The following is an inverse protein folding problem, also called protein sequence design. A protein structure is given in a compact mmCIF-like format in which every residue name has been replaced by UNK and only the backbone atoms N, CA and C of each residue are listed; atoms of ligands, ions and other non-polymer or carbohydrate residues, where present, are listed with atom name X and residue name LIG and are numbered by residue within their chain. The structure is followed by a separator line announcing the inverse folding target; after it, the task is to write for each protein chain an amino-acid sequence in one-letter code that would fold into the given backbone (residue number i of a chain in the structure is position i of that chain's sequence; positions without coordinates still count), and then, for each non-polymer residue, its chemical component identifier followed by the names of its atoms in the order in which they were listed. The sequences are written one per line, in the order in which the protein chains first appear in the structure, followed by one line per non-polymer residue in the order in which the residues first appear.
data_IF_343482528418
#
_entry.id   IF_343482528418
#
_cell.length_a   1.000
_cell.length_b   1.000
_cell.length_c   1.000
_cell.angle_alpha   90.00
_cell.angle_beta   90.00
_cell.angle_gamma   90.00
#
_symmetry.space_group_name_H-M   'P 1'
#
loop_
_entity.id
_entity.type
_entity.pdbx_description
1 polymer ?
#
# COMPACT_ATOMS: atom_id res chain seq x y z
N UNK A 1 70.01 -32.21 17.17
CA UNK A 1 69.96 -31.50 15.73
C UNK A 1 69.00 -30.78 15.26
N UNK A 2 68.60 -29.80 14.42
CA UNK A 2 67.62 -29.20 13.94
C UNK A 2 66.32 -28.85 14.50
N UNK A 3 66.06 -27.27 15.01
CA UNK A 3 65.42 -25.74 13.79
C UNK A 3 64.57 -26.56 13.01
N UNK A 4 63.81 -25.92 13.43
CA UNK A 4 62.85 -24.76 12.41
C UNK A 4 61.46 -24.42 12.88
N UNK A 5 61.79 -23.38 13.83
CA UNK A 5 60.94 -21.64 13.91
C UNK A 5 59.53 -21.92 13.98
N UNK A 6 58.89 -21.09 14.81
CA UNK A 6 57.76 -20.25 14.56
C UNK A 6 57.87 -19.61 13.47
N UNK A 7 55.62 -19.26 12.99
CA UNK A 7 55.27 -18.35 12.26
C UNK A 7 53.69 -18.56 12.07
N UNK A 8 53.60 -17.26 13.13
CA UNK A 8 52.34 -17.11 13.19
C UNK A 8 51.23 -16.54 11.78
N UNK A 9 50.62 -16.81 11.17
CA UNK A 9 49.83 -15.41 10.87
C UNK A 9 48.34 -16.45 9.67
N UNK A 10 47.42 -15.54 10.47
CA UNK A 10 46.11 -15.23 9.80
C UNK A 10 45.97 -14.82 8.30
N UNK A 11 45.30 -14.97 7.93
CA UNK A 11 44.85 -14.58 6.16
C UNK A 11 43.79 -15.51 5.00
N UNK A 12 42.59 -15.29 6.21
CA UNK A 12 41.69 -16.02 5.54
C UNK A 12 41.42 -14.79 4.44
N UNK A 13 41.24 -15.58 3.42
CA UNK A 13 40.51 -15.86 2.14
C UNK A 13 40.31 -14.60 1.12
N UNK A 14 41.07 -13.81 0.02
CA UNK A 14 39.93 -13.75 -1.41
C UNK A 14 38.46 -13.57 -1.14
N UNK A 15 38.23 -12.62 -1.10
CA UNK A 15 36.89 -12.29 -2.44
C UNK A 15 37.31 -10.45 -2.62
N UNK A 16 37.29 -10.42 -4.38
CA UNK A 16 37.50 -9.58 -5.21
C UNK A 16 36.03 -9.40 -5.83
N UNK A 17 35.43 -8.36 -5.45
CA UNK A 17 34.53 -8.14 -6.79
C UNK A 17 33.03 -7.67 -6.72
N UNK A 18 32.85 -6.26 -7.04
CA UNK A 18 31.58 -5.64 -7.65
C UNK A 18 30.46 -5.33 -6.73
N UNK A 19 31.10 -4.24 -6.21
CA UNK A 19 30.21 -2.84 -5.99
C UNK A 19 29.75 -2.23 -6.94
N UNK A 20 28.68 -2.43 -7.41
CA UNK A 20 28.02 -1.46 -8.45
C UNK A 20 26.27 -1.80 -9.11
N UNK A 21 26.17 -3.04 -8.29
CA UNK A 21 24.82 -3.49 -9.41
C UNK A 21 23.44 -3.76 -8.07
N UNK A 22 23.63 -3.45 -6.77
CA UNK A 22 23.20 -3.64 -5.85
C UNK A 22 22.40 -2.57 -5.18
N UNK A 23 22.76 -1.02 -5.93
CA UNK A 23 21.43 -0.03 -5.45
C UNK A 23 20.60 0.06 -6.12
N UNK A 24 20.63 0.06 -7.46
CA UNK A 24 19.71 -0.29 -8.70
C UNK A 24 18.23 -0.99 -7.89
N UNK A 25 18.99 -2.34 -7.70
CA UNK A 25 17.87 -3.51 -7.25
C UNK A 25 16.44 -2.46 -5.82
N UNK A 26 17.14 -1.61 -5.11
CA UNK A 26 16.58 -0.93 -4.08
C UNK A 26 15.88 0.29 -4.13
N UNK A 27 16.30 0.91 -5.18
CA UNK A 27 15.05 2.25 -5.70
C UNK A 27 13.70 1.68 -6.81
N UNK A 28 13.78 0.57 -6.98
CA UNK A 28 12.50 -0.19 -7.91
C UNK A 28 11.86 -1.11 -6.62
N UNK A 29 12.30 -1.92 -5.77
CA UNK A 29 11.13 -2.31 -4.86
C UNK A 29 10.41 -0.92 -3.66
N UNK A 30 11.51 -0.14 -3.55
CA UNK A 30 11.29 0.84 -3.20
C UNK A 30 10.12 1.39 -4.10
N UNK A 31 9.94 2.23 -5.22
CA UNK A 31 9.25 1.98 -6.14
C UNK A 31 7.86 1.49 -5.96
N UNK A 32 8.12 0.17 -6.42
CA UNK A 32 6.61 -1.04 -6.18
C UNK A 32 6.31 -0.70 -5.04
N UNK A 33 6.97 -0.15 -3.61
CA UNK A 33 6.22 -0.39 -2.41
C UNK A 33 5.10 1.07 -2.36
N UNK A 34 5.68 2.36 -3.27
CA UNK A 34 4.38 3.12 -3.31
C UNK A 34 3.77 2.97 -4.05
N UNK A 35 4.03 2.30 -4.86
CA UNK A 35 2.88 1.69 -5.97
C UNK A 35 1.65 0.31 -5.35
N UNK A 36 2.08 0.28 -4.39
CA UNK A 36 1.26 -0.90 -3.08
C UNK A 36 0.49 -0.30 -2.48
N UNK A 37 0.26 1.16 -2.24
CA UNK A 37 -0.86 1.66 -1.33
C UNK A 37 -1.86 1.77 -1.31
N UNK A 38 -2.54 0.48 -0.61
CA UNK A 38 -3.87 0.35 -0.11
C UNK A 38 -5.05 1.34 -0.57
N UNK A 39 -5.74 0.62 -1.37
CA UNK A 39 -6.93 2.01 -1.37
C UNK A 39 -8.25 1.74 -0.16
N UNK A 40 -8.14 2.84 0.59
CA UNK A 40 -9.05 2.19 1.69
C UNK A 40 -10.95 2.44 1.77
N UNK A 41 -10.99 1.73 1.63
CA UNK A 41 -12.48 1.57 1.19
C UNK A 41 -13.41 1.23 3.04
N UNK A 42 -14.32 1.96 2.76
CA UNK A 42 -15.16 2.34 4.08
C UNK A 42 -16.70 1.91 4.08
N UNK A 43 -17.27 0.42 4.04
CA UNK A 43 -19.12 0.64 3.67
C UNK A 43 -19.40 1.41 4.84
N UNK A 44 -20.93 1.51 4.64
CA UNK A 44 -21.75 2.14 5.57
C UNK A 44 -23.17 1.33 4.91
N UNK A 45 -23.58 0.51 5.41
CA UNK A 45 -25.15 -0.37 5.74
C UNK A 45 -26.21 1.09 5.82
N UNK A 46 -26.75 1.40 4.57
CA UNK A 46 -27.93 2.27 4.62
C UNK A 46 -29.03 2.12 4.97
N UNK A 47 -30.13 2.16 5.79
CA UNK A 47 -31.40 1.71 5.61
C UNK A 47 -32.57 2.58 5.42
N UNK A 48 -32.54 3.64 6.22
CA UNK A 48 -33.09 5.55 6.82
C UNK A 48 -32.60 6.38 5.66
N UNK A 49 -34.05 7.17 4.70
CA UNK A 49 -33.58 7.75 3.95
C UNK A 49 -32.93 9.29 4.67
N UNK A 50 -33.42 9.39 5.89
CA UNK A 50 -32.90 10.43 6.91
C UNK A 50 -31.39 10.46 7.27
N UNK A 51 -30.57 9.54 7.01
CA UNK A 51 -29.45 9.30 6.93
C UNK A 51 -28.78 10.47 5.34
N UNK A 52 -29.24 10.51 4.74
CA UNK A 52 -28.67 10.93 3.78
C UNK A 52 -28.47 12.54 3.62
N UNK A 53 -29.47 13.40 5.01
CA UNK A 53 -29.43 14.59 4.83
C UNK A 53 -28.52 15.02 5.76
N UNK A 54 -27.81 13.75 6.21
CA UNK A 54 -26.49 14.28 6.97
C UNK A 54 -25.18 13.69 6.47
N UNK A 55 -25.07 12.96 5.49
CA UNK A 55 -24.33 12.74 4.58
C UNK A 55 -23.30 13.46 3.73
N UNK A 56 -22.24 13.24 3.96
CA UNK A 56 -21.47 14.27 3.00
C UNK A 56 -21.77 14.80 1.25
N UNK A 57 -22.24 13.37 1.30
CA UNK A 57 -22.65 12.82 -0.24
C UNK A 57 -24.18 12.33 -0.88
N UNK A 58 -24.57 14.01 -0.82
CA UNK A 58 -26.12 13.32 -0.32
C UNK A 58 -27.39 12.60 -1.30
N UNK A 59 -26.81 13.17 -2.36
CA UNK A 59 -27.01 12.58 -3.93
C UNK A 59 -26.49 11.36 -4.06
N UNK A 60 -25.20 11.37 -4.03
CA UNK A 60 -24.67 9.69 -4.31
C UNK A 60 -25.37 8.18 -2.93
N UNK A 61 -26.11 9.33 -1.55
CA UNK A 61 -26.53 8.09 -0.42
C UNK A 61 -28.26 7.62 -1.14
N UNK A 62 -28.82 9.07 -1.49
CA UNK A 62 -30.29 8.90 -2.54
C UNK A 62 -30.19 7.46 -3.45
N UNK A 63 -28.92 7.87 -4.39
CA UNK A 63 -28.93 6.89 -5.37
C UNK A 63 -28.73 5.62 -5.27
N UNK A 64 -28.06 5.11 -3.66
CA UNK A 64 -27.57 3.82 -2.95
C UNK A 64 -28.76 3.22 -2.49
N UNK A 65 -29.31 4.12 -1.34
CA UNK A 65 -30.60 3.40 -1.20
C UNK A 65 -31.60 3.51 -2.02
N UNK A 66 -32.00 3.79 -2.78
CA UNK A 66 -32.98 3.97 -3.78
C UNK A 66 -32.64 2.64 -4.90
N UNK A 67 -31.05 2.02 -5.15
CA UNK A 67 -30.89 1.02 -5.31
C UNK A 67 -30.34 0.03 -4.78
N UNK A 68 -30.52 -0.01 -3.61
CA UNK A 68 -30.65 -0.96 -2.05
C UNK A 68 -28.84 -1.85 -2.38
N UNK A 69 -28.13 -0.59 -2.77
CA UNK A 69 -26.74 -0.44 -2.98
C UNK A 69 -26.23 -0.25 -1.50
N UNK A 70 -25.11 -0.36 -1.10
CA UNK A 70 -24.66 0.41 0.30
C UNK A 70 -23.31 1.78 -0.08
N UNK A 71 -23.33 3.02 0.59
CA UNK A 71 -22.50 3.88 0.64
C UNK A 71 -21.28 3.67 0.86
N UNK A 72 -20.50 3.93 -0.25
CA UNK A 72 -19.06 4.01 0.54
C UNK A 72 -18.42 4.07 0.21
N UNK A 73 -17.04 5.29 1.51
CA UNK A 73 -16.37 6.09 1.34
C UNK A 73 -14.82 5.42 0.92
N UNK A 74 -14.47 5.94 -0.82
CA UNK A 74 -13.06 5.81 -1.52
C UNK A 74 -12.06 6.48 -0.67
N UNK A 75 -11.04 6.23 -0.56
CA UNK A 75 -9.40 6.86 0.10
C UNK A 75 -8.80 6.55 -1.25
N UNK A 76 -8.52 7.48 -2.10
CA UNK A 76 -7.78 7.59 -3.67
C UNK A 76 -6.37 8.35 -2.92
N UNK A 77 -5.68 8.29 -3.81
CA UNK A 77 -4.13 8.79 -3.71
C UNK A 77 -4.20 9.34 -5.64
N UNK A 78 -4.44 10.86 -5.86
CA UNK A 78 -3.76 11.23 -7.22
C UNK A 78 -2.72 11.30 -7.58
N UNK A 79 -1.99 11.12 -8.75
CA UNK A 79 -0.98 11.21 -9.63
C UNK A 79 0.24 12.40 -8.37
N UNK A 80 -0.10 13.20 -8.10
CA UNK A 80 0.82 14.26 -7.24
C UNK A 80 0.64 13.44 -5.32
N UNK A 81 0.24 12.25 -5.11
CA UNK A 81 0.28 11.71 -3.81
C UNK A 81 -0.39 12.56 -3.06
N UNK A 82 -1.30 13.42 -3.35
CA UNK A 82 -2.09 14.25 -2.62
C UNK A 82 -3.70 13.36 -2.35
N UNK A 83 -4.12 12.73 -0.89
CA UNK A 83 -5.36 11.93 -0.57
C UNK A 83 -6.73 12.75 -0.77
N UNK A 84 -7.31 12.12 -1.56
CA UNK A 84 -8.90 12.26 -2.35
C UNK A 84 -10.24 11.85 -1.90
N UNK A 85 -11.29 11.78 -1.07
CA UNK A 85 -12.49 11.01 -0.38
C UNK A 85 -13.40 11.52 -1.77
N UNK A 86 -13.84 10.16 -1.86
CA UNK A 86 -14.75 9.44 -3.19
C UNK A 86 -15.86 9.01 -2.24
N UNK A 87 -17.36 9.33 -2.63
CA UNK A 87 -17.96 8.22 -2.24
C UNK A 87 -18.83 7.78 -3.53
N UNK A 88 -19.31 6.05 -3.30
CA UNK A 88 -19.51 5.86 -4.11
C UNK A 88 -20.60 4.88 -4.14
N UNK A 89 -21.64 4.31 -4.99
CA UNK A 89 -22.49 3.09 -4.32
C UNK A 89 -22.10 1.83 -5.10
N UNK A 90 -21.90 0.60 -4.25
CA UNK A 90 -21.20 -0.96 -3.98
C UNK A 90 -22.48 -1.51 -4.24
N UNK A 91 -22.26 -2.82 -4.79
CA UNK A 91 -23.36 -4.17 -4.28
C UNK A 91 -23.06 -4.23 -3.13
N UNK A 92 -23.72 -4.39 -2.25
CA UNK A 92 -23.90 -5.73 -1.06
C UNK A 92 -23.09 -6.59 -0.99
N UNK A 93 -21.57 -6.82 -0.59
CA UNK A 93 -21.15 -8.08 -0.46
C UNK A 93 -22.32 -8.92 0.75
N UNK A 94 -22.40 -9.96 -0.49
CA UNK A 94 -23.16 -10.91 0.29
C UNK A 94 -22.79 -11.91 1.37
N UNK A 95 -23.27 -11.61 2.41
CA UNK A 95 -22.70 -12.28 3.76
C UNK A 95 -22.13 -14.34 3.50
#
# INVERSE_FOLDING_TARGET
MREVRKLHRRGQHRVRGRGGKQKARSLLAALAWLFLTPVIVRPYDLRDARFCWITPAPFVCQRCLAQGRELVQVLAFEEDGRPVRHYECRDRAQP
#
